data_IF_288522774527
#
_entry.id   IF_288522774527
#
_cell.length_a   1.000
_cell.length_b   1.000
_cell.length_c   1.000
_cell.angle_alpha   90.00
_cell.angle_beta   90.00
_cell.angle_gamma   90.00
#
_symmetry.space_group_name_H-M   'P 1'
#
loop_
_entity.id
_entity.type
_entity.pdbx_description
1 polymer ?
#
# COMPACT_ATOMS: atom_id res chain seq x y z
N UNK A 1 -28.99 3.52 -0.81
CA UNK A 1 -28.49 4.28 -1.14
C UNK A 1 -26.83 4.33 -1.40
N UNK A 2 -26.31 4.81 -2.67
CA UNK A 2 -24.91 4.53 -3.44
C UNK A 2 -23.94 5.01 -2.29
N UNK A 3 -23.84 4.61 -2.05
CA UNK A 3 -22.17 5.09 -0.73
C UNK A 3 -21.14 5.94 -1.48
N UNK A 4 -21.00 7.00 -1.68
CA UNK A 4 -19.92 7.85 -2.34
C UNK A 4 -18.80 7.14 -1.87
N UNK A 5 -17.51 6.75 -2.44
CA UNK A 5 -16.23 6.80 -2.55
C UNK A 5 -15.27 8.31 -2.67
N UNK A 6 -15.09 8.77 -1.34
CA UNK A 6 -14.66 9.71 -0.98
C UNK A 6 -13.50 10.01 -2.02
N UNK A 7 -13.25 10.87 -3.20
CA UNK A 7 -12.05 10.71 -3.91
C UNK A 7 -11.30 12.26 -3.14
N UNK A 8 -9.92 11.85 -2.92
CA UNK A 8 -8.72 12.79 -2.05
C UNK A 8 -8.02 13.46 -3.00
N UNK A 9 -7.93 14.58 -3.83
CA UNK A 9 -7.16 15.22 -4.69
C UNK A 9 -5.50 15.22 -3.84
N UNK A 10 -4.46 15.02 -4.09
CA UNK A 10 -3.21 15.58 -3.53
C UNK A 10 -2.47 14.13 -3.65
N UNK A 11 -0.65 14.63 -3.35
CA UNK A 11 -0.05 13.47 -3.14
C UNK A 11 -0.32 12.59 -2.29
N UNK A 12 0.07 11.72 -2.32
CA UNK A 12 0.15 10.47 -1.12
C UNK A 12 1.08 11.20 -0.02
N UNK A 13 1.73 11.50 -0.06
CA UNK A 13 2.24 11.83 0.91
C UNK A 13 1.81 12.96 2.12
N UNK A 14 0.51 13.28 1.86
CA UNK A 14 -0.14 14.57 2.62
C UNK A 14 -0.98 13.01 3.59
N UNK A 15 -1.25 11.77 3.52
CA UNK A 15 -1.43 10.76 4.41
C UNK A 15 -1.71 11.48 6.06
N UNK A 16 -0.70 12.34 6.30
CA UNK A 16 -1.20 13.32 8.03
C UNK A 16 -2.24 14.16 7.85
N UNK A 17 -1.69 15.02 6.91
CA UNK A 17 -3.33 15.92 6.55
C UNK A 17 -4.54 15.31 6.21
N UNK A 18 -4.78 14.82 5.42
CA UNK A 18 -5.58 13.64 5.48
C UNK A 18 -6.21 12.89 6.53
N UNK A 19 -5.89 12.56 6.81
CA UNK A 19 -5.90 11.94 8.63
C UNK A 19 -6.88 13.31 9.47
N UNK A 20 -6.02 14.24 9.19
CA UNK A 20 -6.71 15.31 9.91
C UNK A 20 -7.81 15.73 9.78
N UNK A 21 -7.99 16.23 7.98
CA UNK A 21 -9.05 16.57 7.51
C UNK A 21 -10.40 15.98 7.31
N UNK A 22 -9.96 14.79 7.61
CA UNK A 22 -11.40 13.30 7.60
C UNK A 22 -11.68 13.06 8.84
N UNK A 23 -10.80 13.78 9.52
CA UNK A 23 -10.92 12.84 11.22
C UNK A 23 -11.19 11.59 11.11
N UNK A 24 -10.04 10.85 10.50
CA UNK A 24 -9.65 9.13 10.24
C UNK A 24 -9.11 9.01 11.73
N UNK A 25 -10.29 8.33 12.48
CA UNK A 25 -9.67 7.70 14.02
C UNK A 25 -9.22 6.17 13.88
N UNK A 26 -9.46 5.39 12.96
CA UNK A 26 -9.03 4.02 13.09
C UNK A 26 -8.42 3.71 11.81
N UNK A 27 -7.37 2.97 11.88
CA UNK A 27 -6.71 2.57 10.99
C UNK A 27 -7.57 1.11 9.66
N UNK A 28 -6.98 1.41 8.58
CA UNK A 28 -7.81 0.83 7.05
C UNK A 28 -7.21 -0.61 7.28
N UNK A 29 -8.20 -1.46 7.26
CA UNK A 29 -8.22 -2.99 7.08
C UNK A 29 -7.36 -3.41 5.89
N UNK A 30 -7.31 -2.55 4.72
CA UNK A 30 -7.25 -2.70 3.67
C UNK A 30 -6.27 -1.40 2.88
N UNK A 31 -5.14 -1.17 1.97
CA UNK A 31 -4.83 -0.39 1.14
C UNK A 31 -4.37 -0.70 0.36
N UNK A 32 -4.68 -0.16 -0.92
CA UNK A 32 -3.80 -0.77 -2.49
C UNK A 32 -3.28 0.29 -2.82
N UNK A 33 -1.86 -0.30 -3.19
CA UNK A 33 -0.92 0.96 -4.09
C UNK A 33 -1.55 0.46 -5.23
N UNK A 34 -1.37 1.19 -6.26
CA UNK A 34 -1.72 1.15 -7.52
C UNK A 34 -0.71 1.57 -8.06
N UNK A 35 -0.98 1.63 -9.84
CA UNK A 35 0.31 1.28 -10.97
C UNK A 35 1.08 2.30 -11.16
N UNK A 36 1.25 3.51 -10.10
CA UNK A 36 1.94 4.64 -10.48
C UNK A 36 2.71 4.79 -8.78
N UNK A 37 3.90 5.59 -8.88
CA UNK A 37 4.04 6.01 -7.67
C UNK A 37 5.16 5.27 -7.12
N UNK A 38 5.45 4.25 -7.79
CA UNK A 38 6.77 2.92 -7.04
C UNK A 38 7.49 3.53 -5.75
N UNK A 39 8.35 5.26 -6.11
CA UNK A 39 8.92 5.26 -5.56
C UNK A 39 8.18 5.74 -3.62
N UNK A 40 7.52 5.75 -3.62
CA UNK A 40 6.17 6.77 -2.42
C UNK A 40 5.51 5.22 -1.99
N UNK A 41 5.92 3.79 -2.56
CA UNK A 41 5.21 2.68 -2.07
C UNK A 41 6.23 2.71 -0.27
N UNK A 42 7.38 2.65 0.09
CA UNK A 42 7.99 2.63 1.37
C UNK A 42 7.82 4.21 2.03
N UNK A 43 7.95 5.49 1.53
CA UNK A 43 7.46 6.25 2.26
C UNK A 43 6.00 6.53 2.96
N UNK A 44 5.08 6.13 1.43
CA UNK A 44 3.45 5.96 2.32
C UNK A 44 3.08 4.99 3.55
N UNK A 45 3.92 3.77 3.28
CA UNK A 45 3.96 2.37 3.54
C UNK A 45 4.55 3.05 5.44
N UNK A 46 5.69 3.98 5.30
CA UNK A 46 5.89 4.34 6.52
C UNK A 46 4.82 5.61 7.36
N UNK A 47 4.25 6.36 6.58
CA UNK A 47 3.41 7.33 7.30
C UNK A 47 2.22 6.60 7.19
N UNK A 48 2.18 5.23 6.67
CA UNK A 48 0.65 5.04 7.40
C UNK A 48 0.74 4.27 8.79
N UNK A 49 2.13 3.37 9.22
CA UNK A 49 2.55 2.92 10.30
C UNK A 49 2.34 3.99 11.50
N UNK A 50 3.59 4.88 10.94
CA UNK A 50 3.82 6.58 11.78
C UNK A 50 2.15 6.91 12.49
N UNK A 51 1.60 7.57 11.47
CA UNK A 51 0.37 7.73 11.84
C UNK A 51 -1.04 6.91 12.09
N UNK A 52 -0.32 5.59 12.58
CA UNK A 52 -1.57 4.70 13.22
C UNK A 52 -2.62 4.22 12.18
N UNK A 53 -2.35 4.14 11.05
CA UNK A 53 -3.43 4.30 10.09
C UNK A 53 -3.35 2.47 9.33
N UNK A 54 -2.26 2.01 10.01
CA UNK A 54 -1.93 0.53 9.87
C UNK A 54 -2.44 -0.21 10.77
N UNK A 55 -2.86 -1.35 11.52
CA UNK A 55 -3.22 -1.74 13.12
C UNK A 55 -2.77 -3.87 12.34
N UNK A 56 -2.30 -4.20 13.36
CA UNK A 56 -2.27 -6.24 13.27
C UNK A 56 -3.35 -6.20 12.15
N UNK A 57 -3.00 -7.19 11.52
CA UNK A 57 -4.31 -7.92 10.56
C UNK A 57 -4.44 -6.53 9.18
N UNK A 58 -4.11 -5.50 9.23
CA UNK A 58 -3.84 -4.67 7.90
C UNK A 58 -3.75 -5.17 6.93
N UNK A 59 -4.11 -4.76 6.12
CA UNK A 59 -3.25 -6.06 4.33
C UNK A 59 -2.63 -4.69 3.65
N UNK A 60 -1.59 -4.61 3.02
CA UNK A 60 -0.89 -3.82 2.01
C UNK A 60 -1.26 -4.69 0.56
N UNK A 61 -1.84 -3.90 0.04
CA UNK A 61 -1.58 -4.87 -1.24
C UNK A 61 -0.91 -3.56 -2.60
N UNK A 62 0.23 -4.23 -2.91
CA UNK A 62 1.25 -3.07 -3.80
C UNK A 62 1.02 -4.15 -5.38
N UNK A 63 0.75 -3.50 -6.25
CA UNK A 63 0.51 -3.27 -8.03
C UNK A 63 2.01 -3.82 -8.43
N UNK A 64 2.15 -3.59 -9.29
CA UNK A 64 3.72 -3.68 -10.34
C UNK A 64 5.11 -3.85 -9.73
N UNK A 65 5.03 -4.11 -8.74
CA UNK A 65 6.13 -5.20 -7.74
C UNK A 65 7.65 -5.53 -8.30
N UNK A 66 6.89 -6.75 -9.90
CA UNK A 66 8.06 -6.70 -10.61
C UNK A 66 8.38 -5.84 -11.80
N UNK A 67 7.09 -5.39 -12.71
CA UNK A 67 7.40 -4.38 -13.89
C UNK A 67 5.92 -3.38 -13.79
N UNK A 68 6.77 -2.28 -13.98
CA UNK A 68 8.23 -2.05 -13.93
C UNK A 68 8.98 -1.98 -12.20
N UNK A 69 8.60 -2.59 -11.75
CA UNK A 69 9.17 -3.02 -10.27
C UNK A 69 8.97 -1.98 -8.97
N UNK A 70 9.15 -2.16 -7.88
CA UNK A 70 9.12 -1.78 -6.49
C UNK A 70 9.93 -2.43 -5.36
N UNK A 71 11.82 -2.50 -5.73
CA UNK A 71 12.43 -3.60 -5.31
C UNK A 71 12.17 -2.81 -3.75
N UNK A 72 12.72 -1.89 -3.30
CA UNK A 72 12.25 -1.15 -2.13
C UNK A 72 11.14 -1.51 -1.54
N UNK A 73 10.43 -1.71 -1.99
CA UNK A 73 9.36 -1.66 -1.16
C UNK A 73 9.28 -3.22 -0.62
N UNK A 74 9.49 -4.22 -2.09
CA UNK A 74 9.69 -5.55 -1.61
C UNK A 74 10.82 -5.84 -0.34
N UNK A 75 11.98 -5.23 -0.29
CA UNK A 75 13.15 -5.18 0.45
C UNK A 75 12.61 -4.78 1.60
N UNK A 76 11.77 -3.56 2.01
CA UNK A 76 11.09 -3.33 3.03
C UNK A 76 10.27 -4.28 3.56
N UNK A 77 9.30 -4.42 3.24
CA UNK A 77 8.33 -5.53 3.85
C UNK A 77 8.84 -6.60 4.00
N UNK A 78 9.67 -7.56 2.91
CA UNK A 78 9.89 -9.26 3.56
C UNK A 78 11.41 -9.17 4.23
N UNK A 79 12.09 -8.09 4.63
CA UNK A 79 13.01 -7.73 6.07
C UNK A 79 12.36 -7.27 7.14
N UNK A 80 11.10 -6.51 6.97
CA UNK A 80 10.74 -6.59 8.27
C UNK A 80 9.69 -7.97 9.27
N UNK A 81 9.85 -7.74 10.50
CA UNK A 81 9.37 -8.64 11.55
C UNK A 81 7.63 -8.25 11.64
N UNK A 82 7.30 -7.26 11.12
CA UNK A 82 6.35 -6.42 11.04
C UNK A 82 5.11 -6.46 10.33
N UNK A 83 5.75 -7.43 9.29
CA UNK A 83 5.38 -8.07 7.77
C UNK A 83 5.34 -9.90 7.92
N UNK A 84 4.22 -10.08 7.42
CA UNK A 84 3.93 -11.55 6.75
C UNK A 84 3.73 -10.75 4.99
N UNK A 85 4.96 -11.25 4.32
CA UNK A 85 4.61 -11.14 2.56
C UNK A 85 4.39 -12.14 1.99
N UNK A 86 3.36 -12.33 1.09
CA UNK A 86 3.61 -13.31 -0.16
C UNK A 86 3.09 -12.74 -1.29
N UNK A 87 3.97 -12.80 -1.89
CA UNK A 87 4.02 -12.48 -3.64
C UNK A 87 2.80 -13.70 -4.10
N UNK A 88 1.68 -12.91 -5.17
CA UNK A 88 1.53 -13.31 -6.06
C UNK A 88 1.16 -12.96 -7.41
N UNK A 89 2.03 -13.95 -8.40
CA UNK A 89 2.20 -14.08 -9.76
C UNK A 89 1.25 -13.49 -10.62
N UNK A 90 1.35 -12.87 -11.57
CA UNK A 90 0.54 -12.74 -12.44
C UNK A 90 1.26 -11.86 -13.64
N UNK A 91 0.33 -11.34 -14.80
CA UNK A 91 1.03 -10.85 -16.10
C UNK A 91 0.66 -9.14 -15.60
N UNK A 92 1.78 -8.63 -16.54
CA UNK A 92 1.53 -6.95 -16.63
C UNK A 92 -0.05 -6.68 -17.15
N UNK A 93 -0.62 -5.76 -17.23
CA UNK A 93 -2.11 -5.40 -17.92
C UNK A 93 -1.74 -5.64 -19.13
N UNK A 94 -2.74 -6.05 -19.87
CA UNK A 94 -2.75 -6.69 -21.77
C UNK A 94 -1.96 -7.14 -22.07
N UNK A 95 -0.58 -7.55 -21.55
CA UNK A 95 0.53 -8.08 -21.94
C UNK A 95 1.06 -9.64 -21.26
N UNK A 96 1.67 -10.20 -21.66
CA UNK A 96 2.37 -11.57 -21.06
C UNK A 96 3.69 -11.43 -20.22
N UNK A 97 4.25 -10.28 -20.38
CA UNK A 97 5.19 -9.46 -18.93
C UNK A 97 4.93 -10.40 -18.19
N UNK A 98 5.58 -11.18 -17.19
CA UNK A 98 5.51 -11.31 -15.98
C UNK A 98 5.35 -10.45 -14.66
N UNK A 99 4.51 -10.13 -14.10
CA UNK A 99 4.35 -9.20 -12.82
C UNK A 99 3.93 -9.74 -11.77
N UNK A 100 3.35 -9.01 -10.65
CA UNK A 100 2.38 -9.75 -9.96
C UNK A 100 1.76 -8.54 -8.55
N UNK A 101 1.45 -9.23 -7.65
CA UNK A 101 0.86 -8.43 -6.59
C UNK A 101 1.76 -8.79 -5.62
N UNK A 102 2.59 -7.76 -4.71
CA UNK A 102 3.17 -8.25 -3.01
C UNK A 102 1.70 -8.23 -1.95
N UNK A 103 1.57 -8.83 -1.61
CA UNK A 103 0.25 -8.76 -0.25
C UNK A 103 1.42 -8.55 1.26
N UNK A 104 0.78 -7.77 2.11
CA UNK A 104 2.49 -7.29 2.97
C UNK A 104 0.89 -7.55 4.67
N UNK A 105 0.53 -8.28 5.12
CA UNK A 105 0.11 -8.57 6.37
C UNK A 105 0.63 -7.56 7.16
N UNK A 106 0.30 -6.75 8.27
CA UNK A 106 1.06 -5.78 9.24
C UNK A 106 1.32 -7.10 10.45
N UNK A 107 1.51 -6.79 11.29
CA UNK A 107 1.63 -7.79 12.60
C UNK A 107 1.92 -6.95 14.10
N UNK A 108 1.95 -5.88 13.87
CA UNK A 108 2.67 -4.94 15.04
C UNK A 108 3.83 -4.77 14.60
#
# INVERSE_FOLDING_TARGET
MMQKLPLVEGPSGDIPKIKARFGIKSSFDFVFFGPTGKDRYVPDTKLLEDCGLVSEGSVLLADNVICPGAPEYLKYVRNSPRYESRYYKSNLEYTKVEDGLEKSVFLG
#
